data_IF_777007460716
#
_entry.id   IF_777007460716
#
_cell.length_a   1.000
_cell.length_b   1.000
_cell.length_c   1.000
_cell.angle_alpha   90.00
_cell.angle_beta   90.00
_cell.angle_gamma   90.00
#
_symmetry.space_group_name_H-M   'P 1'
#
loop_
_entity.id
_entity.type
_entity.pdbx_description
1 polymer ?
#
# COMPACT_ATOMS: atom_id res chain seq x y z
N UNK A 1 28.23 26.51 11.19
CA UNK A 1 28.14 25.44 9.84
C UNK A 1 26.76 25.71 9.88
N UNK A 2 26.15 26.20 9.24
CA UNK A 2 24.25 25.92 9.15
C UNK A 2 24.48 24.98 7.49
N UNK A 3 24.11 23.77 7.82
CA UNK A 3 23.66 22.69 6.61
C UNK A 3 22.50 23.13 5.98
N UNK A 4 22.19 24.10 4.93
CA UNK A 4 21.59 23.88 4.26
C UNK A 4 21.09 22.75 3.44
N UNK A 5 20.14 22.04 4.29
CA UNK A 5 19.37 20.47 3.03
C UNK A 5 19.10 21.19 1.81
N UNK A 6 19.48 21.28 0.79
CA UNK A 6 18.66 21.41 -0.44
C UNK A 6 17.14 20.70 -0.33
N UNK A 7 16.38 20.91 -0.11
CA UNK A 7 15.16 19.88 0.11
C UNK A 7 15.07 19.88 -1.55
N UNK A 8 15.38 18.93 -1.93
CA UNK A 8 14.77 18.78 -3.03
C UNK A 8 13.35 18.22 -3.40
N UNK A 9 12.79 19.04 -3.90
CA UNK A 9 11.08 18.89 -4.07
C UNK A 9 11.16 17.66 -4.66
N UNK A 10 10.83 16.66 -3.93
CA UNK A 10 10.40 15.14 -4.20
C UNK A 10 9.22 15.62 -5.66
N UNK A 11 9.36 15.03 -6.96
CA UNK A 11 8.55 15.73 -8.15
C UNK A 11 7.17 14.92 -7.24
N UNK A 12 6.09 15.79 -7.26
CA UNK A 12 4.71 15.48 -6.70
C UNK A 12 4.44 14.68 -7.90
N UNK A 13 4.23 13.38 -7.98
CA UNK A 13 3.86 12.63 -8.70
C UNK A 13 2.17 12.89 -9.31
N UNK A 14 2.07 13.97 -10.23
CA UNK A 14 0.65 14.25 -10.69
C UNK A 14 0.36 12.99 -11.82
N UNK A 15 0.63 11.55 -11.81
CA UNK A 15 0.33 10.89 -12.50
C UNK A 15 -0.80 9.64 -12.23
N UNK A 16 -2.45 9.68 -12.53
CA UNK A 16 -2.82 8.75 -12.00
C UNK A 16 -2.58 7.28 -12.20
N UNK A 17 -2.75 6.75 -10.84
CA UNK A 17 -2.78 4.91 -11.39
C UNK A 17 -4.33 4.45 -11.98
N UNK A 18 -3.91 3.96 -13.02
CA UNK A 18 -4.94 2.70 -13.73
C UNK A 18 -6.17 1.93 -12.45
N UNK A 19 -7.00 2.35 -12.61
CA UNK A 19 -7.65 1.05 -11.96
C UNK A 19 -7.60 -0.25 -11.86
N UNK A 20 -7.15 -0.78 -13.16
CA UNK A 20 -6.80 -1.88 -13.32
C UNK A 20 -5.30 -2.12 -12.61
N UNK A 21 -4.17 -1.24 -12.39
CA UNK A 21 -3.11 -2.17 -11.64
C UNK A 21 -3.41 -1.12 -10.38
N UNK A 22 -3.96 -0.73 -9.76
CA UNK A 22 -4.59 -0.23 -8.08
C UNK A 22 -5.70 -1.67 -7.60
N UNK A 23 -6.95 -2.30 -8.63
CA UNK A 23 -7.09 -2.95 -8.31
C UNK A 23 -6.47 -4.37 -8.39
N UNK A 24 -5.29 -4.63 -8.88
CA UNK A 24 -4.34 -5.23 -8.34
C UNK A 24 -3.39 -5.12 -7.46
N UNK A 25 -3.32 -4.17 -7.45
CA UNK A 25 -2.44 -3.78 -5.94
C UNK A 25 -3.95 -3.95 -4.76
N UNK A 26 -4.76 -3.92 -4.51
CA UNK A 26 -5.92 -4.44 -3.66
C UNK A 26 -5.94 -5.62 -3.69
N UNK A 27 -5.44 -6.36 -4.63
CA UNK A 27 -5.97 -8.18 -4.62
C UNK A 27 -4.87 -8.78 -3.56
N UNK A 28 -3.55 -7.92 -4.20
CA UNK A 28 -2.31 -8.52 -3.39
C UNK A 28 -1.99 -8.00 -2.12
N UNK A 29 -2.96 -6.74 -1.67
CA UNK A 29 -3.02 -6.28 0.16
C UNK A 29 -3.60 -7.34 0.62
N UNK A 30 -5.09 -7.45 0.00
CA UNK A 30 -5.97 -8.94 0.50
C UNK A 30 -5.46 -9.98 0.93
N UNK A 31 -4.75 -10.26 -0.01
CA UNK A 31 -3.80 -11.98 -0.19
C UNK A 31 -2.93 -11.91 1.73
N UNK A 32 -2.55 -10.70 1.24
CA UNK A 32 -0.79 -10.52 2.18
C UNK A 32 -1.81 -10.77 3.75
N UNK A 33 -2.88 -9.87 3.86
CA UNK A 33 -3.71 -9.40 5.11
C UNK A 33 -4.46 -11.18 5.52
N UNK A 34 -4.77 -11.65 5.19
CA UNK A 34 -5.20 -13.15 4.90
C UNK A 34 -4.05 -13.76 5.22
N UNK A 35 -3.11 -14.14 4.78
CA UNK A 35 -1.73 -14.83 5.05
C UNK A 35 -1.67 -14.51 6.24
N UNK A 36 -1.33 -13.12 6.43
CA UNK A 36 -0.46 -13.20 7.43
C UNK A 36 -1.95 -13.39 9.06
N UNK A 37 -3.02 -13.00 8.75
CA UNK A 37 -4.00 -13.56 9.77
C UNK A 37 -4.23 -14.96 9.91
N UNK A 38 -3.60 -15.76 9.15
CA UNK A 38 -3.43 -17.63 9.18
C UNK A 38 -2.53 -17.35 9.71
N UNK A 39 -1.13 -17.20 9.83
CA UNK A 39 -0.22 -17.40 10.77
C UNK A 39 -0.17 -17.16 11.76
N UNK A 40 -0.75 -15.68 12.33
CA UNK A 40 -0.98 -14.70 13.34
C UNK A 40 -1.97 -15.76 14.78
N UNK A 41 -2.95 -16.67 13.73
CA UNK A 41 -3.97 -17.57 14.23
C UNK A 41 -4.29 -18.62 13.98
N UNK A 42 -3.76 -19.61 13.85
CA UNK A 42 -4.11 -20.71 12.66
C UNK A 42 -5.17 -21.20 13.44
N UNK A 43 -5.75 -21.05 14.66
CA UNK A 43 -7.16 -21.47 15.28
C UNK A 43 -8.10 -20.95 14.89
N UNK A 44 -7.86 -19.83 13.79
CA UNK A 44 -9.39 -18.82 13.48
C UNK A 44 -8.87 -18.41 11.73
N UNK A 45 -8.66 -19.44 10.90
CA UNK A 45 -8.65 -19.04 9.26
C UNK A 45 -9.95 -18.27 8.82
N UNK A 46 -10.54 -18.35 9.67
CA UNK A 46 -11.97 -17.31 9.15
C UNK A 46 -11.83 -15.85 9.46
N UNK A 47 -10.96 -15.25 10.46
CA UNK A 47 -11.19 -13.83 11.56
C UNK A 47 -11.23 -13.05 10.61
N UNK A 48 -10.37 -12.98 9.10
CA UNK A 48 -9.90 -12.10 7.94
C UNK A 48 -10.93 -12.80 6.86
N UNK A 49 -11.96 -12.33 6.23
CA UNK A 49 -12.84 -12.86 5.42
C UNK A 49 -12.56 -11.12 4.04
N UNK A 50 -13.17 -11.43 3.02
CA UNK A 50 -13.04 -10.59 2.00
C UNK A 50 -13.78 -9.20 2.07
N UNK A 51 -14.95 -9.74 3.00
CA UNK A 51 -16.02 -8.68 3.37
C UNK A 51 -15.44 -7.70 4.35
N UNK A 52 -14.52 -8.06 5.03
CA UNK A 52 -13.87 -7.45 6.04
C UNK A 52 -13.22 -6.47 5.88
N UNK A 53 -12.22 -6.85 5.04
CA UNK A 53 -11.24 -6.55 3.97
C UNK A 53 -11.77 -5.34 3.04
N UNK A 54 -12.96 -5.58 2.65
CA UNK A 54 -13.59 -4.57 1.72
C UNK A 54 -13.89 -2.84 2.60
N UNK A 55 -14.67 -3.67 4.07
CA UNK A 55 -14.93 -2.57 4.87
C UNK A 55 -13.95 -1.77 5.37
N UNK A 56 -12.57 -2.35 5.15
CA UNK A 56 -11.80 -1.32 5.83
C UNK A 56 -11.22 -0.68 4.21
N UNK A 57 -11.20 -0.83 3.50
CA UNK A 57 -10.91 0.10 1.87
C UNK A 57 -12.29 1.09 2.42
N UNK A 58 -13.18 0.81 2.35
CA UNK A 58 -14.43 1.78 2.36
C UNK A 58 -14.26 2.62 3.72
N UNK A 59 -13.66 2.37 4.65
CA UNK A 59 -13.21 3.04 6.04
C UNK A 59 -12.10 4.11 5.56
N UNK A 60 -11.55 3.95 4.71
CA UNK A 60 -9.90 4.65 4.08
C UNK A 60 -10.58 5.28 2.79
N UNK A 61 -11.90 5.32 2.17
CA UNK A 61 -12.07 5.44 1.22
C UNK A 61 -11.22 5.10 0.02
N UNK A 62 -10.80 3.83 0.08
CA UNK A 62 -10.41 3.38 -1.29
C UNK A 62 -10.81 2.27 -2.18
N UNK A 63 -12.10 2.34 -2.13
CA UNK A 63 -12.86 1.81 -2.88
C UNK A 63 -13.33 2.89 -4.13
N UNK A 64 -12.85 4.01 -4.30
CA UNK A 64 -12.76 5.04 -5.23
C UNK A 64 -12.41 4.35 -6.69
N UNK A 65 -13.06 5.25 -7.69
CA UNK A 65 -13.03 4.30 -8.98
C UNK A 65 -11.73 5.47 -9.52
N UNK A 66 -11.08 6.35 -9.21
CA UNK A 66 -10.14 7.08 -9.19
C UNK A 66 -8.87 7.25 -8.10
N UNK A 67 -8.07 6.29 -8.44
CA UNK A 67 -7.66 5.98 -7.39
C UNK A 67 -6.36 7.38 -7.13
N UNK A 68 -5.88 8.01 -6.33
CA UNK A 68 -4.52 8.72 -6.90
C UNK A 68 -3.28 7.72 -5.79
N UNK A 69 -2.39 8.71 -5.13
CA UNK A 69 -0.92 8.49 -5.43
C UNK A 69 -1.66 8.44 -3.36
N UNK A 70 -2.41 8.99 -2.83
CA UNK A 70 -2.36 8.87 -1.51
C UNK A 70 -2.71 7.60 -0.94
N UNK A 71 -3.85 7.09 -2.49
CA UNK A 71 -4.56 6.04 -1.88
C UNK A 71 -3.32 4.43 -1.76
N UNK A 72 -2.34 5.03 -2.61
CA UNK A 72 -1.48 3.56 -2.82
C UNK A 72 -0.40 3.79 -1.69
N UNK A 73 -0.22 5.37 -0.75
CA UNK A 73 0.46 5.24 0.24
C UNK A 73 -0.61 4.45 1.76
N UNK A 74 -1.65 4.87 1.84
CA UNK A 74 -2.73 4.30 2.60
C UNK A 74 -2.83 2.82 2.60
N UNK A 75 -2.76 2.41 1.40
CA UNK A 75 -2.99 1.02 1.03
C UNK A 75 -1.96 0.18 1.88
N UNK A 76 -0.31 0.72 1.13
CA UNK A 76 1.07 0.16 1.61
C UNK A 76 0.94 0.52 3.31
N UNK A 77 0.39 1.62 3.95
CA UNK A 77 0.59 1.46 4.91
C UNK A 77 -0.44 0.52 5.68
N UNK A 78 -1.52 0.15 5.42
CA UNK A 78 -2.63 -0.86 5.38
C UNK A 78 -1.65 -1.92 5.76
N UNK A 79 -0.91 -2.61 4.86
CA UNK A 79 -0.35 -3.87 4.61
C UNK A 79 0.95 -3.91 5.06
N UNK A 80 1.63 -2.61 5.64
CA UNK A 80 3.00 -2.54 6.44
C UNK A 80 2.65 -3.38 7.89
N UNK A 81 4.18 -4.35 8.10
CA UNK A 81 4.14 -4.45 9.80
C UNK A 81 4.82 -3.43 10.14
N UNK A 82 5.86 -3.06 9.55
CA UNK A 82 7.05 -1.73 10.20
C UNK A 82 6.63 -0.97 9.67
N UNK A 83 7.00 0.58 10.30
CA UNK A 83 7.44 1.69 9.40
C UNK A 83 8.15 1.78 8.69
N UNK A 84 9.51 0.89 8.66
CA UNK A 84 10.42 0.75 7.62
C UNK A 84 10.40 0.48 6.56
N UNK A 85 8.88 -0.65 6.32
CA UNK A 85 8.84 -0.64 4.72
C UNK A 85 8.17 0.57 4.20
N UNK A 86 7.93 1.38 4.86
CA UNK A 86 7.59 2.52 3.62
C UNK A 86 8.22 2.93 3.48
N UNK A 87 9.59 2.98 3.88
CA UNK A 87 10.67 3.58 3.52
C UNK A 87 10.90 3.97 1.64
N UNK A 88 10.85 3.06 1.23
CA UNK A 88 11.29 2.58 -0.07
C UNK A 88 10.09 3.76 -1.36
N UNK A 89 9.04 3.41 -0.52
CA UNK A 89 7.99 3.76 -0.92
C UNK A 89 7.82 5.73 -0.77
N UNK A 90 8.18 5.99 -0.19
CA UNK A 90 8.50 7.32 0.50
C UNK A 90 9.69 8.21 -0.72
N UNK A 91 10.62 7.44 -0.91
CA UNK A 91 11.96 7.20 -2.11
C UNK A 91 11.65 7.17 -3.37
N UNK A 92 10.54 6.73 -3.71
CA UNK A 92 10.10 6.54 -5.14
C UNK A 92 10.01 7.50 -5.85
N UNK A 93 10.80 7.46 -7.12
CA UNK A 93 10.73 8.99 -7.63
C UNK A 93 9.46 9.01 -8.92
N UNK A 94 9.00 7.72 -9.24
CA UNK A 94 8.15 7.75 -10.16
C UNK A 94 7.03 6.98 -9.35
N UNK A 95 5.51 7.28 -10.11
CA UNK A 95 4.31 6.43 -10.02
C UNK A 95 5.00 4.93 -10.62
N UNK A 96 5.76 4.25 -11.85
CA UNK A 96 5.93 3.16 -11.52
C UNK A 96 6.78 2.41 -10.59
N UNK A 97 7.87 2.93 -9.95
CA UNK A 97 8.31 2.57 -8.89
C UNK A 97 7.79 2.86 -7.72
N UNK A 98 6.93 3.48 -7.66
CA UNK A 98 6.14 3.23 -6.10
C UNK A 98 5.27 2.21 -6.52
N UNK A 99 4.51 1.54 -7.70
CA UNK A 99 3.46 0.75 -7.28
C UNK A 99 4.61 -0.60 -7.29
N UNK A 100 5.37 -0.57 -7.63
CA UNK A 100 6.71 -2.10 -7.67
C UNK A 100 6.93 -1.91 -6.36
N UNK A 101 7.37 -0.81 -5.53
CA UNK A 101 8.01 -0.68 -3.55
C UNK A 101 6.50 -1.60 -3.21
N UNK A 102 5.27 -0.85 -3.89
CA UNK A 102 4.11 -1.21 -2.91
C UNK A 102 3.76 -2.83 -2.97
N UNK A 103 4.61 -3.32 -4.49
CA UNK A 103 3.92 -4.80 -4.90
C UNK A 103 4.63 -5.00 -3.67
N UNK A 104 6.28 -4.95 -4.07
CA UNK A 104 7.27 -5.70 -3.17
C UNK A 104 6.78 -5.75 -1.72
N UNK A 105 6.44 -4.94 -1.03
CA UNK A 105 5.79 -4.76 0.24
C UNK A 105 4.61 -5.82 0.24
N UNK A 106 3.63 -5.47 -0.91
CA UNK A 106 2.66 -6.66 -0.40
C UNK A 106 2.64 -7.87 -0.80
N UNK A 107 3.82 -8.57 -1.18
CA UNK A 107 4.50 -9.69 -2.13
C UNK A 107 4.56 -10.58 -0.45
N UNK A 108 3.80 -11.50 -0.25
CA UNK A 108 3.61 -12.53 0.45
C UNK A 108 5.48 -13.27 0.30
N UNK A 109 6.25 -13.59 1.03
CA UNK A 109 7.84 -14.42 0.71
C UNK A 109 7.16 -15.48 1.53
#
# INVERSE_FOLDING_TARGET
>A
MYIQAEVELIPEIDENISLVRWKALVELWKKKIIHQALTSDPSNPHAVNSHALDHVLEQYYLNSDSPTIDYIYSLAALGAKDPNELQPLLEAPTMEDLIESTKELLTVK
#
